data_IF_965214067204
#
_entry.id   IF_965214067204
#
_cell.length_a   1.000
_cell.length_b   1.000
_cell.length_c   1.000
_cell.angle_alpha   90.00
_cell.angle_beta   90.00
_cell.angle_gamma   90.00
#
_symmetry.space_group_name_H-M   'P 1'
#
loop_
_entity.id
_entity.type
_entity.pdbx_description
1 polymer ?
#
# COMPACT_ATOMS: atom_id res chain seq x y z
N UNK A 1 6.24 -3.47 -6.73
CA UNK A 1 7.82 -4.41 -6.88
C UNK A 1 8.60 -4.09 -7.33
N UNK A 2 9.57 -3.20 -6.15
CA UNK A 2 10.64 -1.95 -6.24
C UNK A 2 11.98 -2.90 -7.59
N UNK A 3 11.96 -4.26 -7.16
CA UNK A 3 12.90 -4.38 -7.68
C UNK A 3 12.91 -6.02 -9.06
N UNK A 4 11.58 -5.96 -8.92
CA UNK A 4 11.36 -7.05 -10.04
C UNK A 4 10.92 -8.52 -9.72
N UNK A 5 10.77 -8.63 -8.38
CA UNK A 5 11.38 -10.10 -7.81
C UNK A 5 10.45 -10.98 -8.11
N UNK A 6 9.12 -10.45 -7.90
CA UNK A 6 7.70 -11.49 -8.25
C UNK A 6 7.59 -12.18 -9.26
N UNK A 7 7.27 -13.33 -9.17
CA UNK A 7 7.30 -14.10 -10.23
C UNK A 7 6.31 -14.20 -11.40
N UNK A 8 6.60 -14.14 -12.90
CA UNK A 8 6.01 -13.40 -13.78
C UNK A 8 4.74 -14.33 -14.08
N UNK A 9 4.42 -15.82 -13.10
CA UNK A 9 3.25 -16.45 -13.34
C UNK A 9 2.21 -16.17 -12.07
N UNK A 10 2.20 -15.17 -11.23
CA UNK A 10 1.70 -14.48 -9.90
C UNK A 10 0.38 -13.75 -11.00
N UNK A 11 -0.98 -14.25 -10.52
CA UNK A 11 -1.90 -13.68 -11.07
C UNK A 11 -2.08 -11.89 -11.36
N UNK A 12 -1.10 -11.51 -10.18
CA UNK A 12 -1.38 -9.90 -10.79
C UNK A 12 -0.28 -9.54 -12.12
N UNK A 13 -0.03 -10.85 -12.51
CA UNK A 13 0.50 -10.05 -14.00
C UNK A 13 -0.06 -11.12 -15.33
N UNK A 14 -1.52 -11.95 -14.96
CA UNK A 14 -2.29 -12.82 -15.88
C UNK A 14 -2.81 -11.96 -16.67
N UNK A 15 -2.63 -10.35 -16.96
CA UNK A 15 -3.11 -9.32 -18.43
C UNK A 15 -4.96 -9.53 -17.87
N UNK A 16 -5.80 -10.33 -17.07
CA UNK A 16 -6.87 -9.91 -16.77
C UNK A 16 -7.15 -8.83 -16.12
N UNK A 17 -6.23 -7.96 -15.47
CA UNK A 17 -6.82 -6.42 -14.80
C UNK A 17 -5.81 -5.69 -15.45
N UNK A 18 -6.23 -4.34 -15.04
CA UNK A 18 -4.94 -3.38 -15.72
C UNK A 18 -4.18 -3.37 -14.12
N UNK A 19 -2.83 -3.91 -14.39
CA UNK A 19 -1.71 -3.66 -13.22
C UNK A 19 -0.62 -2.63 -13.66
N UNK A 20 -0.50 -1.67 -12.69
CA UNK A 20 0.67 -0.98 -12.68
C UNK A 20 1.64 -1.47 -11.98
N UNK A 21 3.17 -1.90 -12.54
CA UNK A 21 4.09 -2.25 -11.56
C UNK A 21 5.02 -0.87 -11.25
N UNK A 22 5.23 -0.26 -10.55
CA UNK A 22 6.09 0.77 -10.30
C UNK A 22 7.49 -0.08 -9.75
N UNK A 23 8.65 -0.07 -10.69
CA UNK A 23 9.54 -0.45 -10.33
C UNK A 23 11.02 0.47 -10.23
N UNK A 24 12.55 0.11 -10.03
CA UNK A 24 13.71 0.92 -10.64
C UNK A 24 13.93 0.61 -11.88
N UNK A 25 13.67 -0.65 -12.68
CA UNK A 25 14.64 -1.19 -13.89
C UNK A 25 13.91 -0.99 -15.06
N UNK A 26 12.79 -0.96 -15.29
CA UNK A 26 12.24 -0.73 -16.78
C UNK A 26 10.83 0.01 -16.53
N UNK A 27 10.61 0.26 -17.89
CA UNK A 27 9.73 1.17 -18.71
C UNK A 27 9.06 -0.12 -19.68
N UNK A 28 7.79 -0.61 -19.41
CA UNK A 28 7.53 -1.22 -20.48
C UNK A 28 6.18 -1.63 -20.28
N UNK A 29 5.13 -1.70 -21.46
CA UNK A 29 3.84 -2.47 -20.97
C UNK A 29 3.57 -3.54 -22.19
N UNK A 30 3.06 -4.22 -21.88
CA UNK A 30 2.35 -6.02 -22.11
C UNK A 30 0.80 -5.61 -21.44
N UNK A 31 -0.10 -5.64 -22.63
CA UNK A 31 -1.41 -5.98 -22.33
C UNK A 31 -1.62 -4.65 -21.52
N UNK A 32 -2.35 -5.38 -20.53
CA UNK A 32 -3.26 -4.69 -19.25
C UNK A 32 -1.74 -4.60 -18.20
N UNK A 33 -0.72 -5.14 -18.52
CA UNK A 33 0.03 -4.62 -17.53
C UNK A 33 1.37 -3.37 -17.62
N UNK A 34 1.34 -2.56 -16.93
CA UNK A 34 2.44 -1.35 -17.48
C UNK A 34 3.12 -1.50 -16.47
N UNK A 35 4.47 -1.17 -17.45
CA UNK A 35 5.86 -1.08 -16.01
C UNK A 35 6.09 0.32 -16.26
N UNK A 36 6.29 0.90 -14.80
CA UNK A 36 6.74 2.21 -14.29
C UNK A 36 7.72 2.08 -13.63
N UNK A 37 9.02 2.70 -14.65
CA UNK A 37 10.60 3.31 -13.61
C UNK A 37 10.34 4.37 -13.32
N UNK A 38 10.54 4.02 -12.11
CA UNK A 38 10.71 5.23 -10.72
C UNK A 38 12.49 5.52 -10.20
N UNK A 39 12.97 6.50 -9.66
CA UNK A 39 13.93 6.58 -8.96
C UNK A 39 13.83 6.23 -7.87
N UNK A 40 14.98 5.09 -7.34
CA UNK A 40 14.84 4.84 -6.00
C UNK A 40 14.74 6.37 -4.53
N UNK A 41 15.43 7.12 -5.06
CA UNK A 41 15.21 8.26 -4.22
C UNK A 41 13.61 8.95 -4.25
N UNK A 42 13.03 9.25 -3.07
CA UNK A 42 11.54 9.77 -3.31
C UNK A 42 10.49 8.68 -4.13
N UNK A 43 11.09 7.26 -4.08
CA UNK A 43 9.91 6.31 -4.63
C UNK A 43 8.45 6.62 -4.24
N UNK A 44 7.89 6.44 -3.79
CA UNK A 44 6.35 6.68 -3.26
C UNK A 44 6.16 7.98 -3.32
N UNK A 45 6.36 9.35 -2.98
CA UNK A 45 6.17 10.24 -3.89
C UNK A 45 5.95 10.34 -5.39
N UNK A 46 7.09 9.81 -5.68
CA UNK A 46 6.83 9.95 -7.20
C UNK A 46 5.98 9.08 -8.08
N UNK A 47 5.90 7.78 -7.78
CA UNK A 47 4.56 6.84 -7.18
C UNK A 47 2.56 7.63 -7.39
N UNK A 48 2.70 8.19 -6.22
CA UNK A 48 1.91 9.20 -6.02
C UNK A 48 1.37 10.28 -7.01
N UNK A 49 2.16 10.82 -7.58
CA UNK A 49 2.89 11.70 -8.49
C UNK A 49 1.80 10.83 -9.64
N UNK A 50 2.99 9.94 -9.96
CA UNK A 50 1.88 9.20 -11.38
C UNK A 50 0.40 8.78 -11.46
N UNK A 51 0.37 8.21 -10.12
CA UNK A 51 -1.47 7.87 -10.20
C UNK A 51 -2.31 9.31 -10.06
N UNK A 52 -1.76 10.37 -9.43
CA UNK A 52 -2.20 11.72 -9.62
C UNK A 52 -2.70 12.03 -11.00
N UNK A 53 -1.48 11.99 -11.80
CA UNK A 53 -1.88 12.26 -13.59
C UNK A 53 -2.30 11.21 -14.27
N UNK A 54 -2.58 9.92 -13.97
CA UNK A 54 -3.49 8.88 -14.17
C UNK A 54 -4.58 9.25 -13.83
N UNK A 55 -5.04 10.10 -13.41
CA UNK A 55 -6.79 10.34 -12.32
C UNK A 55 -7.19 9.34 -11.56
N UNK A 56 -6.38 8.65 -11.17
CA UNK A 56 -6.72 7.90 -9.64
C UNK A 56 -6.84 8.94 -8.70
N UNK A 57 -8.08 8.80 -8.32
CA UNK A 57 -8.92 9.70 -7.02
C UNK A 57 -8.27 9.05 -5.63
N UNK A 58 -8.28 7.93 -5.29
CA UNK A 58 -8.36 7.03 -4.37
C UNK A 58 -7.41 5.79 -4.62
N UNK A 59 -6.53 5.34 -3.24
CA UNK A 59 -5.81 4.48 -3.32
C UNK A 59 -6.14 3.76 -1.60
N UNK A 60 -5.97 2.17 -2.35
CA UNK A 60 -6.02 1.40 -0.54
C UNK A 60 -4.78 1.01 -0.85
N UNK A 61 -4.03 1.24 0.40
CA UNK A 61 -2.38 0.28 0.76
C UNK A 61 -2.76 -0.66 1.67
N UNK A 62 -2.50 -2.11 0.47
CA UNK A 62 -2.58 -3.57 1.28
C UNK A 62 -0.74 -3.63 1.14
N UNK A 63 -0.57 -4.41 2.05
CA UNK A 63 0.52 -4.87 1.78
C UNK A 63 1.74 -5.09 2.93
N UNK A 64 2.90 -5.91 2.94
CA UNK A 64 3.47 -5.95 3.92
C UNK A 64 3.82 -4.46 4.42
N UNK A 65 4.61 -4.72 5.98
CA UNK A 65 4.30 -3.68 7.37
C UNK A 65 5.44 -2.32 6.65
N UNK A 66 6.05 -2.57 5.52
CA UNK A 66 7.52 -1.75 4.66
C UNK A 66 6.90 -0.91 3.79
N UNK A 67 5.79 -1.61 3.15
CA UNK A 67 5.04 -1.05 2.18
C UNK A 67 4.19 -0.04 2.86
N UNK A 68 3.44 -0.13 3.84
CA UNK A 68 2.64 0.37 4.92
C UNK A 68 3.24 2.12 5.90
N UNK A 69 4.78 1.82 5.62
CA UNK A 69 5.48 2.11 7.11
C UNK A 69 5.90 3.54 5.80
N UNK A 70 6.13 2.91 4.69
CA UNK A 70 6.52 3.99 3.88
C UNK A 70 5.76 5.03 3.36
N UNK A 71 4.34 4.57 3.36
CA UNK A 71 2.81 6.13 2.95
C UNK A 71 2.77 6.61 4.62
N UNK A 72 2.76 5.82 5.55
CA UNK A 72 2.82 6.58 6.99
C UNK A 72 4.43 7.36 7.31
N UNK A 73 5.55 7.15 6.87
CA UNK A 73 6.05 7.86 7.28
C UNK A 73 6.44 8.92 6.06
N UNK A 74 6.00 9.30 5.06
CA UNK A 74 5.85 9.82 4.20
C UNK A 74 4.92 10.96 4.37
N UNK A 75 3.54 10.50 5.44
CA UNK A 75 2.83 11.34 5.51
C UNK A 75 1.69 11.69 4.37
N UNK A 76 1.62 10.08 3.26
CA UNK A 76 0.70 10.38 2.13
C UNK A 76 -0.45 9.05 3.02
N UNK A 77 -1.38 9.34 3.44
CA UNK A 77 -2.62 8.78 3.91
C UNK A 77 -3.42 9.92 4.69
N UNK A 78 -4.65 9.40 4.30
CA UNK A 78 -5.69 10.01 4.88
C UNK A 78 -6.64 9.08 6.01
N UNK A 79 -6.83 7.86 5.84
CA UNK A 79 -7.21 6.93 7.21
C UNK A 79 -7.03 5.48 7.03
N UNK A 80 -6.47 4.98 8.38
CA UNK A 80 -6.03 3.81 8.25
C UNK A 80 -7.19 3.28 8.88
N UNK A 81 -7.44 2.12 8.36
CA UNK A 81 -7.87 0.47 9.03
C UNK A 81 -7.60 -0.06 9.60
N UNK A 82 -7.33 -0.76 10.90
CA UNK A 82 -6.65 -1.60 11.49
C UNK A 82 -7.15 -2.71 12.26
N UNK A 83 -6.87 -3.90 11.85
CA UNK A 83 -7.95 -4.83 12.27
C UNK A 83 -7.14 -5.52 13.26
N UNK A 84 -7.50 -6.16 14.57
CA UNK A 84 -6.96 -6.81 15.59
C UNK A 84 -8.04 -7.67 16.02
N UNK A 85 -7.02 -8.93 15.53
CA UNK A 85 -7.85 -10.04 16.12
C UNK A 85 -7.59 -11.00 17.65
N UNK A 86 -8.63 -11.52 18.23
CA UNK A 86 -8.01 -11.77 19.70
C UNK A 86 -7.12 -12.94 19.81
N UNK A 87 -6.74 -13.13 18.98
CA UNK A 87 -5.25 -14.30 18.65
C UNK A 87 -4.52 -13.50 18.43
N UNK A 88 -3.16 -14.22 19.07
CA UNK A 88 -1.92 -13.78 18.77
C UNK A 88 -1.08 -14.87 18.48
N UNK A 89 -0.59 -14.47 17.46
CA UNK A 89 0.36 -15.30 16.39
C UNK A 89 2.17 -16.00 17.49
N UNK A 90 2.03 -15.01 18.67
CA UNK A 90 3.34 -15.13 19.43
C UNK A 90 4.50 -14.71 18.80
N UNK A 91 4.92 -15.17 17.37
CA UNK A 91 6.08 -14.49 17.00
C UNK A 91 5.46 -13.97 15.48
N UNK A 92 5.84 -12.77 14.66
CA UNK A 92 5.42 -12.60 13.20
C UNK A 92 6.29 -11.01 13.26
N UNK A 93 5.94 -10.70 11.81
CA UNK A 93 6.15 -9.07 11.54
C UNK A 93 5.22 -8.33 11.93
N UNK A 94 5.71 -7.24 12.74
CA UNK A 94 5.15 -6.48 13.13
C UNK A 94 4.49 -5.35 12.91
N UNK A 95 2.97 -5.24 12.74
CA UNK A 95 2.30 -4.12 11.95
C UNK A 95 3.05 -2.63 12.40
N UNK A 96 3.17 -2.01 11.36
CA UNK A 96 3.62 -0.73 11.13
C UNK A 96 3.47 0.30 12.41
N UNK A 97 4.20 0.91 12.75
CA UNK A 97 3.81 2.05 13.93
C UNK A 97 2.44 3.30 13.09
N UNK A 98 1.66 3.24 14.22
CA UNK A 98 0.71 4.57 13.44
C UNK A 98 0.49 5.11 14.58
N UNK A 99 0.87 6.78 14.49
CA UNK A 99 0.51 7.69 15.52
C UNK A 99 -0.76 8.41 14.82
N UNK A 100 -1.69 8.06 15.37
CA UNK A 100 -2.91 9.13 14.44
C UNK A 100 -4.16 8.87 15.43
N UNK A 101 -5.20 10.39 15.20
CA UNK A 101 -5.96 10.13 16.03
C UNK A 101 -7.23 8.89 15.77
N UNK A 102 -7.52 8.44 16.58
CA UNK A 102 -8.59 7.34 16.25
C UNK A 102 -10.31 8.01 16.42
N UNK A 103 -10.76 7.64 15.40
CA UNK A 103 -11.81 8.38 14.93
C UNK A 103 -13.06 7.08 15.75
N UNK A 104 -13.00 6.10 15.02
CA UNK A 104 -14.08 4.94 15.14
C UNK A 104 -13.62 3.67 15.68
N UNK A 105 -14.06 2.93 16.96
CA UNK A 105 -13.90 1.59 17.26
C UNK A 105 -14.94 0.93 16.91
N UNK A 106 -15.34 -0.29 16.45
CA UNK A 106 -16.37 -1.49 16.10
C UNK A 106 -15.51 -2.87 16.27
N UNK A 107 -16.98 -3.68 16.95
CA UNK A 107 -16.51 -4.87 17.08
C UNK A 107 -17.26 -5.79 16.03
N UNK A 108 -16.25 -6.41 15.24
CA UNK A 108 -16.60 -7.55 13.84
C UNK A 108 -16.17 -8.86 13.96
N UNK A 109 -17.33 -9.16 14.58
CA UNK A 109 -17.59 -11.08 15.31
C UNK A 109 -16.72 -10.87 16.29
N UNK A 110 -15.24 -11.05 16.37
CA UNK A 110 -14.22 -11.68 17.51
C UNK A 110 -13.46 -10.62 17.49
N UNK A 111 -13.34 -10.36 16.25
CA UNK A 111 -12.16 -8.89 15.67
C UNK A 111 -12.56 -7.28 15.59
N UNK A 112 -11.34 -6.75 16.45
CA UNK A 112 -11.87 -5.26 16.51
C UNK A 112 -11.33 -4.31 15.45
N UNK A 113 -12.39 -3.40 14.66
CA UNK A 113 -11.89 -2.37 13.68
C UNK A 113 -11.83 -1.28 14.23
N UNK A 114 -9.96 -1.04 13.96
CA UNK A 114 -10.35 0.73 14.27
C UNK A 114 -9.96 1.47 12.99
N UNK A 115 -10.26 2.95 13.04
CA UNK A 115 -10.83 3.74 12.20
C UNK A 115 -9.89 5.04 12.45
N UNK A 116 -8.64 5.12 11.79
CA UNK A 116 -7.64 6.26 12.50
C UNK A 116 -7.51 7.23 11.46
N UNK A 117 -7.70 8.64 11.50
CA UNK A 117 -7.82 9.70 10.57
C UNK A 117 -5.98 10.82 10.99
N UNK A 118 -5.51 10.49 9.48
CA UNK A 118 -4.12 11.45 9.75
C UNK A 118 -4.60 13.30 9.57
N UNK A 119 -5.46 13.70 10.86
CA UNK A 119 -5.26 14.90 10.87
C UNK A 119 -4.17 15.65 11.37
N UNK A 120 -3.67 16.37 10.44
CA UNK A 120 -2.77 17.37 10.19
C UNK A 120 -3.35 18.86 10.80
N UNK A 121 -3.71 18.33 12.01
CA UNK A 121 -3.96 19.99 12.63
C UNK A 121 -3.02 20.62 13.39
#
# INVERSE_FOLDING_TARGET
DRYLKLNADLHVFDLSQKTICYNTLKNESDGNVQFVCLQEKHFIKQLVQDLYTKKIQSLIVEGGAQTLQFFLDANLWDEARVFESVKSFGEGIAAPGLKAHLVVQEQIFDDTLRIYSNTTD
#
